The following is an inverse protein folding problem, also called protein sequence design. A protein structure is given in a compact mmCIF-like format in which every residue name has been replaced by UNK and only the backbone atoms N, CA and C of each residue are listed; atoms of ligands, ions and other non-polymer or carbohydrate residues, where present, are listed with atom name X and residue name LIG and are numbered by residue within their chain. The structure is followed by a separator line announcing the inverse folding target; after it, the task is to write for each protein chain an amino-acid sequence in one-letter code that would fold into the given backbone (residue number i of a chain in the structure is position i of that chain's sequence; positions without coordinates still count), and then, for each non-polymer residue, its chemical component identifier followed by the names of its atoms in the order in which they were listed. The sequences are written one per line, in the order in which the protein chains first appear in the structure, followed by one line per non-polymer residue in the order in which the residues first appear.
data_IF_225653711350
#
_entry.id   IF_225653711350
#
_cell.length_a   1.000
_cell.length_b   1.000
_cell.length_c   1.000
_cell.angle_alpha   90.00
_cell.angle_beta   90.00
_cell.angle_gamma   90.00
#
_symmetry.space_group_name_H-M   'P 1'
#
loop_
_entity.id
_entity.type
_entity.pdbx_description
1 polymer ?
#
# COMPACT_ATOMS: atom_id res chain seq x y z
N UNK A 1 9.10 14.09 -0.39
CA UNK A 1 8.16 13.37 -0.67
C UNK A 1 8.07 11.82 -1.26
N UNK A 2 8.09 10.63 -0.87
CA UNK A 2 8.78 9.19 -0.96
C UNK A 2 7.59 8.51 -1.36
N UNK A 3 6.41 8.90 -1.69
CA UNK A 3 5.61 8.05 -2.07
C UNK A 3 5.49 8.56 -3.79
N UNK A 4 5.33 7.24 -4.45
CA UNK A 4 5.46 7.57 -6.14
C UNK A 4 3.81 6.86 -6.23
N UNK A 5 3.24 7.49 -7.71
CA UNK A 5 2.13 6.60 -7.89
C UNK A 5 2.64 5.47 -8.67
N UNK A 6 2.08 4.34 -8.54
CA UNK A 6 1.74 2.98 -9.40
C UNK A 6 1.59 3.40 -10.87
N UNK A 7 1.84 2.70 -12.22
CA UNK A 7 1.09 2.71 -12.93
C UNK A 7 0.72 1.30 -13.22
N UNK A 8 -0.54 1.28 -13.75
CA UNK A 8 -0.63 -0.23 -13.57
C UNK A 8 0.04 -1.66 -14.52
N UNK A 9 0.85 -1.01 -15.60
CA UNK A 9 1.79 -1.97 -15.54
C UNK A 9 3.28 -2.48 -15.15
N UNK A 10 3.26 -1.24 -14.11
CA UNK A 10 4.30 -1.50 -12.86
C UNK A 10 3.67 -2.71 -12.06
N UNK A 11 2.35 -2.21 -11.54
CA UNK A 11 1.87 -2.97 -10.99
C UNK A 11 1.80 -4.40 -11.14
N UNK A 12 1.23 -4.37 -12.22
CA UNK A 12 1.56 -5.66 -12.98
C UNK A 12 2.82 -6.42 -12.69
N UNK A 13 3.67 -5.86 -13.07
CA UNK A 13 4.71 -6.62 -12.83
C UNK A 13 5.70 -6.71 -11.36
N UNK A 14 5.09 -6.04 -10.41
CA UNK A 14 5.28 -6.40 -9.26
C UNK A 14 4.17 -7.22 -8.40
N UNK A 15 3.13 -7.20 -8.67
CA UNK A 15 1.80 -9.06 -8.35
C UNK A 15 2.37 -9.89 -9.35
N UNK A 16 3.24 -9.33 -10.65
CA UNK A 16 3.29 -10.91 -11.44
C UNK A 16 4.29 -11.72 -10.90
N UNK A 17 5.09 -11.28 -9.96
CA UNK A 17 6.45 -11.77 -9.60
C UNK A 17 7.61 -11.62 -10.53
N UNK A 18 7.66 -10.59 -11.41
CA UNK A 18 8.33 -10.15 -12.32
C UNK A 18 9.76 -9.09 -12.04
N UNK A 19 9.77 -8.75 -10.39
CA UNK A 19 10.83 -8.47 -10.13
C UNK A 19 11.79 -9.30 -9.21
N UNK A 20 13.26 -8.98 -10.03
CA UNK A 20 14.37 -9.68 -9.58
C UNK A 20 14.88 -9.26 -8.20
N UNK A 21 15.07 -7.64 -8.43
CA UNK A 21 16.15 -7.20 -7.24
C UNK A 21 15.06 -7.53 -5.86
N UNK A 22 15.57 -7.82 -4.58
CA UNK A 22 15.46 -7.70 -3.29
C UNK A 22 14.72 -6.13 -3.66
N UNK A 23 13.37 -6.48 -2.85
CA UNK A 23 12.79 -4.79 -2.52
C UNK A 23 12.15 -5.25 -1.72
N UNK A 24 11.06 -3.91 -0.59
CA UNK A 24 9.39 -4.10 0.11
C UNK A 24 8.97 -3.02 -0.42
N UNK A 25 8.07 -3.20 -1.12
CA UNK A 25 7.27 -1.93 -1.53
C UNK A 25 5.63 -2.00 -0.80
N UNK A 26 5.19 -0.54 0.09
CA UNK A 26 3.87 -0.82 0.26
C UNK A 26 3.33 -0.22 -0.58
N UNK A 27 2.42 -0.39 -0.68
CA UNK A 27 0.96 0.03 -1.98
C UNK A 27 0.08 0.17 -0.85
N UNK A 28 -0.55 1.38 -1.28
CA UNK A 28 -1.60 2.24 -0.41
C UNK A 28 -2.79 2.72 -2.15
N UNK A 29 -3.81 1.62 -1.95
CA UNK A 29 -4.74 1.79 -2.99
C UNK A 29 -5.81 2.85 -2.61
N UNK A 30 -6.16 3.19 -3.37
CA UNK A 30 -7.16 4.26 -3.29
C UNK A 30 -8.09 5.12 -4.69
N UNK A 31 -8.87 5.54 -4.49
CA UNK A 31 -9.69 6.13 -5.79
C UNK A 31 -10.02 7.86 -5.44
N UNK A 32 -11.14 8.48 -6.42
CA UNK A 32 -10.59 9.70 -6.39
C UNK A 32 -11.89 10.12 -5.59
N UNK A 33 -13.32 9.25 -5.37
CA UNK A 33 -13.84 9.80 -4.65
C UNK A 33 -14.52 9.33 -2.76
N UNK A 34 -12.84 8.63 -2.43
CA UNK A 34 -12.44 8.02 -0.93
C UNK A 34 -12.19 8.97 -0.51
N UNK A 35 -13.02 9.29 0.64
CA UNK A 35 -12.68 10.54 1.60
C UNK A 35 -11.75 10.31 2.62
N UNK A 36 -12.06 8.70 3.37
CA UNK A 36 -10.89 8.10 4.30
C UNK A 36 -9.34 8.38 3.86
N UNK A 37 -9.21 8.10 1.95
CA UNK A 37 -7.97 8.00 1.33
C UNK A 37 -7.22 9.56 1.77
N UNK A 38 -8.55 10.57 0.78
CA UNK A 38 -8.04 11.83 0.76
C UNK A 38 -7.12 11.94 2.75
N UNK A 39 -7.95 11.75 3.28
CA UNK A 39 -7.53 12.28 4.60
C UNK A 39 -6.16 11.89 4.66
N UNK A 40 -5.93 10.23 4.61
CA UNK A 40 -5.09 8.96 4.92
C UNK A 40 -3.79 10.27 4.31
N UNK A 41 -3.93 10.51 3.19
CA UNK A 41 -2.36 11.01 2.16
C UNK A 41 -1.44 11.64 2.75
N UNK A 42 -1.73 12.61 3.58
CA UNK A 42 -0.29 13.14 4.31
C UNK A 42 0.14 12.16 5.65
N UNK A 43 -0.86 11.71 5.88
CA UNK A 43 0.15 10.85 7.27
C UNK A 43 0.57 9.66 6.76
N UNK A 44 0.13 8.83 5.55
CA UNK A 44 1.20 8.41 4.62
C UNK A 44 2.41 8.62 4.05
N UNK A 45 2.38 9.70 3.62
CA UNK A 45 3.40 10.72 2.96
C UNK A 45 5.08 11.10 4.31
N UNK A 46 3.86 11.29 5.02
CA UNK A 46 4.74 11.53 6.67
C UNK A 46 5.41 10.16 6.89
N UNK A 47 4.65 8.74 6.87
CA UNK A 47 5.45 7.82 7.07
C UNK A 47 6.58 7.46 6.06
N UNK A 48 6.34 7.52 5.10
CA UNK A 48 6.87 7.37 3.80
C UNK A 48 8.58 7.84 3.78
N UNK A 49 8.23 9.46 5.20
CA UNK A 49 9.62 10.18 4.98
C UNK A 49 9.92 9.79 6.14
N UNK A 50 9.48 9.35 7.11
CA UNK A 50 10.58 8.50 8.40
C UNK A 50 11.66 7.41 7.81
N UNK A 51 12.79 8.31 9.13
CA UNK A 51 14.29 7.46 8.51
C UNK A 51 14.28 6.43 8.72
N UNK A 52 13.63 5.57 9.58
CA UNK A 52 13.53 4.36 9.94
C UNK A 52 13.13 3.37 8.48
N UNK A 53 12.33 4.11 7.72
CA UNK A 53 11.14 3.29 6.38
C UNK A 53 12.67 3.35 5.07
N UNK A 54 13.46 4.55 4.97
CA UNK A 54 14.32 4.40 4.22
C UNK A 54 14.23 3.42 3.37
N UNK A 55 14.91 2.55 3.39
CA UNK A 55 14.78 1.12 3.06
C UNK A 55 13.66 0.54 2.18
N UNK A 56 12.59 1.23 2.09
CA UNK A 56 11.43 1.01 1.82
C UNK A 56 11.04 1.69 0.99
N UNK A 57 10.46 0.88 -0.24
CA UNK A 57 9.36 1.69 -1.22
C UNK A 57 7.98 2.06 -0.97
N UNK A 58 7.78 3.64 -0.97
CA UNK A 58 5.97 3.35 -0.90
C UNK A 58 5.12 3.77 -2.33
N UNK A 59 4.47 3.48 -2.58
CA UNK A 59 3.69 3.79 -3.72
C UNK A 59 1.96 3.80 -3.02
N UNK A 60 1.28 4.52 -4.49
CA UNK A 60 -0.24 4.50 -4.42
C UNK A 60 -0.64 4.17 -5.42
N UNK A 61 -1.82 3.24 -5.62
CA UNK A 61 -2.50 3.00 -6.99
C UNK A 61 -3.39 3.35 -6.79
N UNK A 62 -4.00 4.36 -7.80
CA UNK A 62 -5.29 4.85 -8.10
C UNK A 62 -6.42 3.72 -8.80
N UNK A 63 -7.76 3.18 -7.48
CA UNK A 63 -8.22 1.70 -8.37
C UNK A 63 -8.97 2.34 -9.69
N UNK A 64 -9.28 4.01 -9.46
CA UNK A 64 -10.35 4.73 -10.60
C UNK A 64 -9.04 4.02 -12.18
N UNK A 65 -8.03 3.76 -12.19
CA UNK A 65 -7.46 3.96 -13.19
C UNK A 65 -7.33 1.94 -13.67
N UNK A 66 -8.00 1.55 -12.93
CA UNK A 66 -8.15 0.28 -13.28
C UNK A 66 -9.07 -0.31 -12.26
N UNK A 67 -10.17 -0.30 -12.17
CA UNK A 67 -11.12 -0.99 -11.16
C UNK A 67 -11.44 -2.37 -11.11
N UNK A 68 -10.87 -3.23 -11.99
CA UNK A 68 -10.53 -5.06 -12.06
C UNK A 68 -10.03 -5.36 -10.58
N UNK A 69 -8.85 -4.31 -10.65
CA UNK A 69 -7.60 -4.58 -9.70
C UNK A 69 -8.15 -4.76 -8.24
N UNK A 70 -9.64 -4.40 -7.79
CA UNK A 70 -9.87 -4.61 -6.50
C UNK A 70 -10.33 -6.28 -6.52
N UNK A 71 -11.06 -6.66 -7.66
CA UNK A 71 -11.15 -8.16 -7.76
C UNK A 71 -10.19 -8.90 -7.43
N UNK A 72 -9.14 -8.76 -8.48
CA UNK A 72 -7.93 -9.65 -8.84
C UNK A 72 -7.18 -9.62 -7.66
N UNK A 73 -7.07 -8.21 -6.81
CA UNK A 73 -6.06 -8.31 -5.32
C UNK A 73 -7.04 -9.24 -3.91
N UNK A 74 -8.51 -8.97 -4.06
CA UNK A 74 -9.73 -9.13 -3.06
C UNK A 74 -9.63 -8.41 -1.90
N UNK A 75 -9.34 -6.81 -2.90
CA UNK A 75 -9.75 -5.75 -2.27
C UNK A 75 -10.67 -5.83 -1.21
N UNK A 76 -11.18 -5.32 0.09
CA UNK A 76 -12.21 -4.58 0.75
C UNK A 76 -12.39 -3.29 0.70
N UNK A 77 -12.51 -3.12 -0.54
CA UNK A 77 -12.80 -1.19 -1.08
C UNK A 77 -11.39 -0.47 -0.49
N UNK A 78 -11.60 0.61 -0.02
CA UNK A 78 -10.22 1.43 0.06
C UNK A 78 -10.55 2.40 1.07
N UNK A 79 -9.48 2.94 1.59
CA UNK A 79 -8.08 2.63 0.87
C UNK A 79 -7.90 1.14 1.68
N UNK A 80 -6.86 0.69 1.11
CA UNK A 80 -6.25 -0.39 1.79
C UNK A 80 -4.53 -0.67 1.62
N UNK A 81 -4.03 -1.05 2.19
CA UNK A 81 -2.49 -0.76 2.55
C UNK A 81 -1.86 -2.23 2.04
N UNK A 82 -1.27 -2.80 1.48
CA UNK A 82 -0.63 -3.78 0.97
C UNK A 82 0.95 -3.39 1.75
N UNK A 83 1.81 -5.08 1.69
CA UNK A 83 3.30 -4.98 1.62
C UNK A 83 3.28 -5.97 0.69
N UNK A 84 4.75 -6.14 -0.27
CA UNK A 84 4.80 -6.89 -0.81
C UNK A 84 6.79 -7.05 -0.93
N UNK A 85 6.76 -8.18 -0.95
CA UNK A 85 8.69 -8.32 -0.89
C UNK A 85 8.73 -9.18 -2.37
N UNK A 86 9.71 -8.50 -2.89
CA UNK A 86 9.95 -9.20 -4.49
C UNK A 86 11.72 -9.48 -4.05
N UNK A 87 12.34 -10.29 -5.27
CA UNK A 87 13.53 -11.17 -5.51
C UNK A 87 13.51 -12.24 -4.80
N UNK A 88 12.47 -12.72 -3.78
CA UNK A 88 12.81 -14.47 -3.12
C UNK A 88 12.17 -15.17 -4.01
N UNK A 89 12.18 -16.54 -3.99
CA UNK A 89 11.71 -17.63 -4.98
C UNK A 89 9.85 -17.49 -4.84
N UNK A 90 9.50 -17.01 -3.95
CA UNK A 90 8.33 -16.64 -3.89
C UNK A 90 7.74 -15.11 -3.74
N UNK A 91 6.41 -14.94 -4.19
CA UNK A 91 6.30 -13.29 -4.20
C UNK A 91 5.48 -13.26 -2.48
N UNK A 92 5.79 -12.57 -1.91
CA UNK A 92 5.04 -12.26 -1.13
C UNK A 92 4.20 -10.90 -0.97
N UNK A 93 3.47 -11.28 -0.30
CA UNK A 93 2.31 -10.27 -0.46
C UNK A 93 0.93 -10.25 0.88
N UNK A 94 1.08 -9.57 1.84
CA UNK A 94 0.27 -9.02 2.94
C UNK A 94 -0.30 -8.21 3.04
N UNK A 95 -1.82 -8.31 3.65
CA UNK A 95 -2.43 -6.95 3.23
C UNK A 95 -3.06 -6.54 5.06
N UNK A 96 -3.19 -5.33 5.17
CA UNK A 96 -3.56 -4.48 6.66
C UNK A 96 -4.96 -4.83 6.33
N UNK A 97 -4.94 -5.77 7.73
CA UNK A 97 -6.49 -6.02 8.18
C UNK A 97 -7.27 -4.77 8.26
N UNK A 98 -8.83 -5.31 8.07
CA UNK A 98 -9.49 -3.98 8.41
C UNK A 98 -9.42 -3.56 9.89
N UNK A 99 -9.20 -1.91 10.74
CA UNK A 99 -9.54 -1.84 11.94
C UNK A 99 -10.39 -2.28 12.83
N UNK A 100 -10.43 -2.68 13.48
CA UNK A 100 -11.53 -3.44 14.57
C UNK A 100 -12.41 -1.80 15.09
N UNK A 101 -11.44 -0.84 15.51
CA UNK A 101 -12.07 0.47 15.62
C UNK A 101 -11.87 1.47 14.68
N UNK A 102 -12.61 1.84 13.15
CA UNK A 102 -11.78 2.31 12.28
C UNK A 102 -11.82 3.71 12.80
N UNK A 103 -10.91 4.47 12.21
CA UNK A 103 -11.19 5.77 13.04
C UNK A 103 -11.79 6.92 11.59
N UNK A 104 -12.51 7.72 11.94
CA UNK A 104 -13.65 8.07 11.29
C UNK A 104 -13.60 9.23 10.27
N UNK A 105 -11.99 9.85 10.48
CA UNK A 105 -11.46 10.87 9.14
C UNK A 105 -10.46 9.78 8.47
N UNK A 106 -9.67 8.63 8.88
CA UNK A 106 -8.59 8.11 8.15
C UNK A 106 -8.97 6.83 7.56
N UNK A 107 -10.04 6.07 8.68
CA UNK A 107 -10.60 5.04 8.77
C UNK A 107 -9.06 3.78 9.14
N UNK A 108 -7.73 3.96 8.42
CA UNK A 108 -6.17 3.39 9.45
C UNK A 108 -6.03 4.35 10.32
N UNK A 109 -5.08 4.28 11.46
CA UNK A 109 -4.60 5.13 12.35
C UNK A 109 -2.97 4.68 11.34
N UNK A 110 -2.33 6.13 12.21
CA UNK A 110 -0.85 5.85 11.78
C UNK A 110 -0.35 4.38 12.70
N UNK A 111 -0.81 4.37 13.67
CA UNK A 111 -0.20 3.68 14.73
C UNK A 111 -0.48 1.99 14.53
N UNK A 112 -1.80 1.79 13.31
CA UNK A 112 -1.82 0.54 12.54
C UNK A 112 -0.91 0.44 11.23
N UNK A 113 -0.57 1.57 10.59
CA UNK A 113 -0.10 1.32 9.63
C UNK A 113 1.43 0.97 9.85
N UNK A 114 1.67 1.74 10.89
CA UNK A 114 3.17 1.50 11.10
C UNK A 114 3.86 -0.19 11.83
N UNK A 115 2.66 -0.62 12.79
CA UNK A 115 2.50 -1.73 13.24
C UNK A 115 2.66 -2.82 12.64
N UNK A 116 1.65 -2.73 11.08
CA UNK A 116 2.01 -3.22 10.05
C UNK A 116 3.06 -3.67 9.58
N UNK A 117 3.75 -2.44 9.02
CA UNK A 117 4.81 -2.25 8.31
C UNK A 117 6.30 -3.19 9.26
N UNK A 118 6.33 -2.76 10.48
CA UNK A 118 7.30 -3.50 11.28
C UNK A 118 7.19 -4.86 11.34
N UNK A 119 5.93 -5.49 11.59
CA UNK A 119 5.32 -6.80 11.81
C UNK A 119 6.13 -7.40 10.53
N UNK A 120 5.53 -6.80 8.98
CA UNK A 120 6.05 -7.69 7.85
C UNK A 120 7.22 -7.48 6.58
N UNK A 121 7.67 -6.12 7.27
CA UNK A 121 9.12 -5.72 6.70
C UNK A 121 10.60 -6.59 6.86
#
# INVERSE_FOLDING_TARGET
MSVSRLTLPSLQKLVGGKIKEDATCIIKFYSNGCHYCHNLREYYEEISDEVEYSGLHFFAFNVDDYPQIEKQLNLNGVPSIYILKTGGKKLRLRSLEEPANPNKKTWYRVKDIKEFINKEK
#
